data_IF_279663760892
#
_entry.id   IF_279663760892
#
_cell.length_a   1.000
_cell.length_b   1.000
_cell.length_c   1.000
_cell.angle_alpha   90.00
_cell.angle_beta   90.00
_cell.angle_gamma   90.00
#
_symmetry.space_group_name_H-M   'P 1'
#
loop_
_entity.id
_entity.type
_entity.pdbx_description
1 polymer ?
#
# COMPACT_ATOMS: atom_id res chain seq x y z
N UNK A 1 -12.74 21.32 0.80
CA UNK A 1 -14.20 21.56 1.55
C UNK A 1 -14.43 20.24 1.46
N UNK A 2 -14.90 19.59 0.47
CA UNK A 2 -15.27 17.73 0.63
C UNK A 2 -14.61 17.79 1.97
N UNK A 3 -13.26 17.57 1.75
CA UNK A 3 -12.22 16.48 2.92
C UNK A 3 -12.51 16.66 4.46
N UNK A 4 -13.22 18.05 4.94
CA UNK A 4 -13.04 18.18 6.45
C UNK A 4 -14.53 18.10 6.86
N UNK A 5 -16.04 18.07 5.90
CA UNK A 5 -16.85 17.54 6.05
C UNK A 5 -16.77 15.74 6.01
N UNK A 6 -16.01 15.37 5.49
CA UNK A 6 -15.95 13.57 5.52
C UNK A 6 -15.25 13.10 6.73
N UNK A 7 -14.31 14.10 7.00
CA UNK A 7 -13.57 13.81 8.44
C UNK A 7 -14.38 14.07 9.72
N UNK A 8 -15.55 14.94 9.69
CA UNK A 8 -16.35 14.74 10.56
C UNK A 8 -17.18 13.91 10.76
N UNK A 9 -17.64 13.82 9.73
CA UNK A 9 -18.28 12.50 9.27
C UNK A 9 -18.21 10.65 9.86
N UNK A 10 -16.50 10.76 9.34
CA UNK A 10 -16.23 9.09 9.87
C UNK A 10 -15.48 8.90 11.10
N UNK A 11 -15.69 10.08 12.13
CA UNK A 11 -15.03 10.27 13.79
C UNK A 11 -16.66 10.49 14.25
N UNK A 12 -17.36 11.12 13.58
CA UNK A 12 -18.91 10.94 14.73
C UNK A 12 -19.76 9.84 14.14
N UNK A 13 -19.59 9.20 13.60
CA UNK A 13 -20.11 8.09 12.90
C UNK A 13 -19.33 6.40 13.63
N UNK A 14 -17.88 7.07 13.63
CA UNK A 14 -16.93 5.92 14.10
C UNK A 14 -16.93 5.10 12.93
N UNK A 15 -16.92 5.47 11.64
CA UNK A 15 -16.91 4.40 10.71
C UNK A 15 -15.77 4.89 9.35
N UNK A 16 -15.24 4.08 8.99
CA UNK A 16 -13.98 4.18 7.86
C UNK A 16 -14.41 3.41 6.64
N UNK A 17 -13.72 4.09 5.62
CA UNK A 17 -14.14 3.14 4.19
C UNK A 17 -13.19 2.30 4.13
N UNK A 18 -13.25 1.18 3.09
CA UNK A 18 -11.95 0.57 3.13
C UNK A 18 -10.34 1.16 2.32
N UNK A 19 -10.93 1.85 1.76
CA UNK A 19 -9.26 3.27 1.63
C UNK A 19 -9.18 3.94 2.18
N UNK A 20 -9.89 3.83 3.43
CA UNK A 20 -9.48 5.02 4.76
C UNK A 20 -8.69 3.87 5.46
N UNK A 21 -8.93 2.59 5.71
CA UNK A 21 -7.94 1.84 6.47
C UNK A 21 -6.71 1.70 6.20
N UNK A 22 -6.36 1.27 4.98
CA UNK A 22 -4.34 1.68 4.70
C UNK A 22 -4.28 3.01 4.83
N UNK A 23 -4.93 4.15 4.34
CA UNK A 23 -4.54 5.24 4.99
C UNK A 23 -4.54 5.35 5.98
N UNK A 24 -5.23 5.12 6.87
CA UNK A 24 -4.99 5.58 8.27
C UNK A 24 -3.51 4.42 9.24
N UNK A 25 -3.54 3.44 8.35
CA UNK A 25 -2.51 2.54 9.22
C UNK A 25 -1.10 3.18 8.48
N UNK A 26 -1.39 3.30 7.38
CA UNK A 26 0.35 4.20 6.66
C UNK A 26 0.40 5.21 7.58
N UNK A 27 -0.46 6.10 8.09
CA UNK A 27 0.27 7.60 8.55
C UNK A 27 0.05 7.41 9.94
N UNK A 28 -0.51 6.43 10.98
CA UNK A 28 0.09 5.64 12.24
C UNK A 28 1.76 4.70 12.36
N UNK A 29 1.60 4.47 10.98
CA UNK A 29 2.83 3.50 11.29
C UNK A 29 4.09 4.68 10.52
N UNK A 30 3.83 5.94 10.14
CA UNK A 30 5.16 6.84 9.74
C UNK A 30 5.13 7.68 10.65
N UNK A 31 4.17 8.08 11.82
CA UNK A 31 4.38 8.94 13.35
C UNK A 31 5.42 8.04 14.68
N UNK A 32 5.52 6.49 13.50
CA UNK A 32 6.20 5.55 14.72
C UNK A 32 5.46 5.19 15.98
N UNK A 33 4.37 5.47 15.81
CA UNK A 33 3.14 4.90 17.10
C UNK A 33 2.96 3.93 17.20
N UNK A 34 3.28 2.73 16.62
CA UNK A 34 2.78 1.37 16.44
C UNK A 34 4.37 0.87 15.82
N UNK A 35 4.51 -0.12 17.04
CA UNK A 35 5.72 -1.20 16.45
C UNK A 35 5.15 -2.78 15.70
N UNK A 36 5.98 -3.18 14.72
CA UNK A 36 5.16 -4.28 14.27
C UNK A 36 6.08 -5.27 14.23
N UNK A 37 5.78 -6.51 15.35
CA UNK A 37 6.29 -7.64 15.45
C UNK A 37 6.36 -8.75 14.61
N UNK A 38 6.65 -8.63 13.11
CA UNK A 38 6.62 -9.20 11.96
C UNK A 38 8.06 -9.65 12.08
N UNK A 39 8.79 -10.81 11.48
CA UNK A 39 9.90 -11.27 11.19
C UNK A 39 10.16 -11.76 9.86
N UNK A 40 8.59 -11.91 8.97
CA UNK A 40 8.90 -12.22 7.89
C UNK A 40 8.07 -12.06 7.21
N UNK A 41 7.09 -11.16 6.10
CA UNK A 41 6.73 -10.77 5.21
C UNK A 41 6.29 -11.27 4.17
N UNK A 42 5.06 -11.95 3.74
CA UNK A 42 4.71 -12.16 2.09
C UNK A 42 3.58 -11.38 1.43
N UNK A 43 4.01 -10.61 0.52
CA UNK A 43 3.53 -10.28 -0.51
C UNK A 43 2.89 -10.89 -1.38
N UNK A 44 1.53 -11.05 -1.97
CA UNK A 44 1.47 -11.85 -3.35
C UNK A 44 0.46 -10.80 -3.90
N UNK A 45 0.45 -11.70 -5.09
CA UNK A 45 -0.41 -10.53 -6.07
C UNK A 45 0.14 -9.18 -6.32
N UNK A 46 1.44 -8.90 -5.95
CA UNK A 46 1.76 -7.51 -6.08
C UNK A 46 1.79 -6.67 -7.12
N UNK A 47 1.42 -6.80 -7.96
CA UNK A 47 1.51 -6.10 -9.64
C UNK A 47 0.00 -5.44 -9.07
N UNK A 48 -0.91 -5.58 -8.66
CA UNK A 48 -2.34 -4.93 -8.28
C UNK A 48 -2.72 -4.03 -7.12
N UNK A 49 -1.09 -3.59 -6.05
CA UNK A 49 -1.13 -2.88 -5.22
C UNK A 49 -1.01 -1.74 -5.72
N UNK A 50 -1.83 -0.38 -5.43
CA UNK A 50 -1.81 0.94 -5.53
C UNK A 50 -0.69 1.88 -4.94
N UNK A 51 -0.39 2.87 -5.46
CA UNK A 51 0.89 3.94 -4.63
C UNK A 51 0.57 3.65 -3.36
N UNK A 52 -0.55 4.00 -2.61
CA UNK A 52 0.01 4.32 -1.42
C UNK A 52 -0.24 2.87 -1.07
N UNK A 53 -0.98 1.77 -0.96
CA UNK A 53 -0.31 0.55 -0.41
C UNK A 53 1.01 0.48 -0.72
N UNK A 54 1.54 0.33 -2.10
CA UNK A 54 3.23 0.10 -1.63
C UNK A 54 3.90 0.75 -1.45
N UNK A 55 3.66 2.33 -0.82
CA UNK A 55 4.39 2.60 0.11
C UNK A 55 4.43 2.57 1.62
N UNK A 56 3.19 2.16 1.75
CA UNK A 56 2.86 1.48 3.37
C UNK A 56 3.18 0.17 3.40
N UNK A 57 3.55 -0.60 2.19
CA UNK A 57 4.85 -2.36 1.76
C UNK A 57 5.76 -1.83 2.05
N UNK A 58 6.50 -0.55 1.53
CA UNK A 58 7.61 0.03 1.97
C UNK A 58 8.12 -0.18 3.57
N UNK A 59 7.16 0.90 4.17
CA UNK A 59 7.43 1.12 5.40
C UNK A 59 7.34 0.22 6.76
N UNK A 60 6.29 -1.13 6.15
CA UNK A 60 6.23 -2.35 6.66
C UNK A 60 7.87 -3.08 6.48
N UNK A 61 8.18 -2.89 5.10
CA UNK A 61 9.73 -3.97 4.91
C UNK A 61 10.54 -3.31 5.57
N UNK A 62 10.84 -2.19 5.56
CA UNK A 62 12.05 -1.92 6.24
C UNK A 62 12.74 -1.95 7.02
N UNK A 63 11.56 -2.57 8.28
CA UNK A 63 12.42 -3.48 9.40
C UNK A 63 12.52 -5.00 9.81
N UNK A 64 11.77 -5.52 8.53
CA UNK A 64 11.82 -7.20 8.34
C UNK A 64 12.98 -7.93 8.38
N UNK A 65 13.18 -8.76 9.00
CA UNK A 65 14.34 -10.16 8.58
C UNK A 65 14.46 -10.18 7.41
N UNK A 66 13.09 -10.32 6.33
CA UNK A 66 12.75 -10.75 5.32
C UNK A 66 11.74 -10.28 4.79
N UNK A 67 11.54 -9.88 3.14
CA UNK A 67 10.15 -9.79 2.73
C UNK A 67 10.10 -10.56 1.64
N UNK A 68 8.82 -11.38 1.42
CA UNK A 68 9.05 -11.74 -0.26
C UNK A 68 8.00 -11.09 -0.90
N UNK A 69 8.00 -10.77 -1.77
CA UNK A 69 7.07 -10.67 -3.44
C UNK A 69 6.87 -11.32 -4.24
N UNK A 70 5.92 -11.60 -4.32
CA UNK A 70 5.23 -12.56 -5.58
C UNK A 70 3.87 -11.75 -6.70
N UNK A 71 4.45 -12.12 -8.30
CA UNK A 71 3.00 -11.42 -8.54
C UNK A 71 3.65 -11.33 -9.98
N UNK A 72 2.80 -11.22 -10.63
CA UNK A 72 2.83 -11.48 -12.82
C UNK A 72 3.01 -10.18 -13.34
N UNK A 73 3.89 -9.38 -13.64
CA UNK A 73 3.35 -8.18 -14.27
C UNK A 73 2.59 -8.46 -15.78
N UNK A 74 2.61 -9.43 -16.09
CA UNK A 74 1.63 -9.29 -17.61
C UNK A 74 0.22 -9.82 -16.75
N UNK A 75 -0.01 -9.78 -15.82
CA UNK A 75 -1.57 -10.63 -14.90
C UNK A 75 -1.98 -8.99 -14.69
N UNK A 76 -1.54 -7.72 -14.83
CA UNK A 76 -2.22 -6.37 -14.54
C UNK A 76 -3.74 -6.13 -14.75
N UNK A 77 -4.58 -6.60 -14.25
CA UNK A 77 -5.79 -6.58 -14.19
C UNK A 77 -6.14 -5.71 -13.78
N UNK A 78 -5.97 -4.57 -13.21
CA UNK A 78 -6.53 -3.58 -12.77
C UNK A 78 -5.91 -2.19 -13.67
N UNK A 79 -4.75 -2.55 -14.76
CA UNK A 79 -4.71 -1.43 -15.84
C UNK A 79 -5.79 -1.37 -16.84
N UNK A 80 -6.68 -2.35 -16.72
CA UNK A 80 -7.77 -2.73 -18.04
C UNK A 80 -9.11 -2.39 -17.95
N UNK A 81 -9.46 -2.81 -16.38
CA UNK A 81 -10.79 -2.76 -15.81
C UNK A 81 -11.31 -0.68 -15.88
N UNK A 82 -10.31 0.38 -16.24
CA UNK A 82 -10.60 1.58 -16.20
C UNK A 82 -11.81 2.17 -16.90
N UNK A 83 -12.56 1.51 -17.32
CA UNK A 83 -13.79 2.17 -17.67
C UNK A 83 -15.63 1.59 -16.64
N UNK A 84 -14.93 0.56 -15.27
CA UNK A 84 -16.43 0.58 -15.30
C UNK A 84 -16.05 0.95 -13.60
N UNK A 85 -15.37 0.66 -12.70
CA UNK A 85 -15.23 1.14 -11.08
C UNK A 85 -14.00 2.27 -10.41
N UNK A 86 -14.66 3.66 -11.27
CA UNK A 86 -13.10 4.62 -10.85
C UNK A 86 -13.35 5.16 -9.16
N UNK A 87 -11.90 4.01 -8.76
CA UNK A 87 -11.70 3.67 -7.64
C UNK A 87 -10.70 3.16 -6.96
N UNK A 88 -10.03 2.50 -8.41
CA UNK A 88 -8.65 2.11 -7.74
C UNK A 88 -7.60 2.31 -8.95
N UNK A 89 -6.65 3.16 -8.54
CA UNK A 89 -5.33 3.90 -9.60
C UNK A 89 -4.17 2.80 -9.60
N UNK A 90 -4.13 1.28 -9.60
CA UNK A 90 -2.97 0.22 -9.24
C UNK A 90 -1.53 1.58 -9.90
N UNK A 91 -1.05 0.91 -9.41
CA UNK A 91 0.52 1.33 -9.61
C UNK A 91 1.25 1.15 -10.87
N UNK A 92 1.70 2.19 -11.53
CA UNK A 92 2.52 1.32 -13.12
C UNK A 92 4.15 0.99 -12.69
N UNK A 93 4.23 0.36 -11.19
CA UNK A 93 5.28 0.23 -10.19
C UNK A 93 5.48 -1.35 -11.03
N UNK A 94 5.77 -1.54 -11.79
CA UNK A 94 6.28 -3.15 -12.23
C UNK A 94 7.24 -4.07 -10.82
N UNK A 95 6.78 -5.29 -10.68
CA UNK A 95 7.23 -5.99 -9.82
C UNK A 95 8.80 -5.79 -9.53
N UNK A 96 9.49 -5.86 -11.34
CA UNK A 96 11.00 -5.97 -11.57
C UNK A 96 11.27 -4.17 -11.57
N UNK A 97 10.47 -3.34 -11.00
CA UNK A 97 10.83 -1.92 -10.83
C UNK A 97 11.17 -1.76 -9.58
N UNK A 98 10.12 -1.93 -8.73
CA UNK A 98 10.03 -2.24 -7.12
C UNK A 98 10.95 -3.00 -6.62
N UNK A 99 11.41 -4.00 -7.18
CA UNK A 99 12.55 -5.57 -6.50
C UNK A 99 13.90 -4.36 -7.06
N UNK A 100 13.97 -3.78 -7.91
CA UNK A 100 15.16 -2.99 -8.29
C UNK A 100 15.49 -1.82 -7.06
N UNK A 101 14.46 -1.11 -6.96
CA UNK A 101 14.24 0.35 -6.10
C UNK A 101 14.62 -0.01 -4.42
N UNK A 102 14.12 -1.42 -4.00
CA UNK A 102 13.90 -1.81 -2.83
C UNK A 102 15.77 -2.82 -2.45
N UNK A 103 16.37 -3.52 -3.72
CA UNK A 103 17.37 -3.73 -3.40
C UNK A 103 18.87 -2.70 -3.42
N UNK A 104 18.49 -1.57 -4.10
CA UNK A 104 19.14 -0.54 -4.18
C UNK A 104 19.16 0.36 -2.55
N UNK A 105 17.79 0.15 -1.91
CA UNK A 105 18.06 0.63 -0.84
C UNK A 105 18.38 0.56 0.49
N UNK A 106 18.51 -1.29 0.27
CA UNK A 106 19.09 -2.27 1.17
C UNK A 106 20.64 -2.15 0.46
N UNK A 107 21.02 -2.01 -0.32
CA UNK A 107 22.30 -2.04 -0.57
C UNK A 107 23.54 -0.88 -0.24
N UNK A 108 23.10 0.31 0.50
CA UNK A 108 23.60 1.71 1.23
C UNK A 108 23.67 1.58 2.59
#
# INVERSE_FOLDING_TARGET
MVDELYLKFISFYQAISFDDQIRFAHEELIKKEVTIDFYNIIFDEYQDFNNVENEFIKLLSFNMKSTLFAGDDDQVLYASLKGISGHRKGSLIFLNGFINELQRACLD
#
